data_IF_926550768432
#
_entry.id   IF_926550768432
#
_cell.length_a   1.000
_cell.length_b   1.000
_cell.length_c   1.000
_cell.angle_alpha   90.00
_cell.angle_beta   90.00
_cell.angle_gamma   90.00
#
_symmetry.space_group_name_H-M   'P 1'
#
loop_
_entity.id
_entity.type
_entity.pdbx_description
1 polymer ?
#
# COMPACT_ATOMS: atom_id res chain seq x y z
N UNK A 1 -73.40 61.27 31.92
CA UNK A 1 -72.88 59.77 31.37
C UNK A 1 -71.10 60.50 31.10
N UNK A 2 -69.96 60.54 31.60
CA UNK A 2 -68.61 61.35 30.95
C UNK A 2 -67.88 59.82 29.71
N UNK A 3 -67.91 60.30 28.84
CA UNK A 3 -67.63 59.38 27.81
C UNK A 3 -66.13 59.66 27.87
N UNK A 4 -65.19 58.94 28.74
CA UNK A 4 -63.97 59.10 29.77
C UNK A 4 -62.62 58.92 28.38
N UNK A 5 -61.64 59.56 28.16
CA UNK A 5 -60.59 59.58 27.06
C UNK A 5 -59.98 58.34 27.21
N UNK A 6 -60.60 57.96 25.78
CA UNK A 6 -59.65 56.34 25.46
C UNK A 6 -58.98 56.78 24.39
N UNK A 7 -58.91 58.24 23.70
CA UNK A 7 -57.85 58.27 22.45
C UNK A 7 -56.68 58.50 22.60
N UNK A 8 -56.15 58.27 24.41
CA UNK A 8 -54.72 58.08 24.90
C UNK A 8 -54.03 56.99 24.92
N UNK A 9 -55.19 56.25 24.72
CA UNK A 9 -55.01 54.48 24.59
C UNK A 9 -53.69 54.07 23.70
N UNK A 10 -54.76 54.30 22.48
CA UNK A 10 -54.41 53.86 21.09
C UNK A 10 -53.29 54.42 20.31
N UNK A 11 -52.87 55.19 21.04
CA UNK A 11 -51.32 55.93 20.92
C UNK A 11 -50.30 55.21 21.25
N UNK A 12 -50.73 54.80 23.04
CA UNK A 12 -49.36 54.12 23.50
C UNK A 12 -49.69 53.15 22.76
N UNK A 13 -50.55 52.22 22.56
CA UNK A 13 -50.61 50.88 21.46
C UNK A 13 -49.60 50.67 20.39
N UNK A 14 -50.16 52.00 20.00
CA UNK A 14 -48.63 51.92 18.01
C UNK A 14 -47.49 52.08 18.56
N UNK A 15 -47.43 52.91 19.58
CA UNK A 15 -45.94 53.29 19.76
C UNK A 15 -45.28 52.21 20.49
N UNK A 16 -45.75 51.42 21.77
CA UNK A 16 -45.34 50.15 21.67
C UNK A 16 -45.20 49.11 20.81
N UNK A 17 -46.18 48.75 19.86
CA UNK A 17 -46.36 47.78 18.85
C UNK A 17 -45.03 48.22 17.92
N UNK A 18 -44.76 49.87 17.37
CA UNK A 18 -44.10 49.95 16.76
C UNK A 18 -42.38 49.68 17.23
N UNK A 19 -42.27 49.75 18.83
CA UNK A 19 -41.06 49.46 19.40
C UNK A 19 -40.74 48.06 19.31
N UNK A 20 -41.17 47.52 19.63
CA UNK A 20 -41.80 45.69 19.02
C UNK A 20 -40.67 45.70 17.94
N UNK A 21 -41.59 46.12 17.24
CA UNK A 21 -41.13 45.67 15.92
C UNK A 21 -39.67 45.90 15.44
N UNK A 22 -39.62 46.82 15.97
CA UNK A 22 -38.12 47.64 15.62
C UNK A 22 -37.12 47.10 16.75
N UNK A 23 -37.49 46.12 17.85
CA UNK A 23 -36.30 45.28 18.80
C UNK A 23 -36.34 44.28 18.04
N UNK A 24 -37.42 43.21 17.29
CA UNK A 24 -37.53 42.26 16.36
C UNK A 24 -36.61 42.21 15.20
N UNK A 25 -36.59 43.07 14.36
CA UNK A 25 -36.40 43.77 13.48
C UNK A 25 -34.39 44.07 13.23
N UNK A 26 -34.04 44.26 14.79
CA UNK A 26 -32.75 44.57 14.88
C UNK A 26 -32.01 43.49 15.34
N UNK A 27 -32.44 42.82 16.39
CA UNK A 27 -32.51 41.10 16.77
C UNK A 27 -31.96 40.28 15.87
N UNK A 28 -33.19 40.31 14.54
CA UNK A 28 -33.49 39.49 12.99
C UNK A 28 -31.81 39.64 12.63
N UNK A 29 -31.87 41.09 12.64
CA UNK A 29 -30.47 41.56 11.27
C UNK A 29 -29.03 41.12 11.90
N UNK A 30 -28.92 41.04 13.64
CA UNK A 30 -28.14 40.92 14.15
C UNK A 30 -27.86 39.37 13.84
N UNK A 31 -28.59 38.50 14.24
CA UNK A 31 -28.61 37.23 14.19
C UNK A 31 -28.29 36.57 12.56
N UNK A 32 -29.14 37.59 11.86
CA UNK A 32 -28.62 37.15 10.09
C UNK A 32 -26.86 37.74 9.57
N UNK A 33 -26.54 38.33 10.28
CA UNK A 33 -24.97 38.87 10.79
C UNK A 33 -23.93 38.09 10.83
N UNK A 34 -24.52 37.83 12.19
CA UNK A 34 -23.83 36.46 12.53
C UNK A 34 -24.28 35.55 12.13
N UNK A 35 -24.62 34.59 11.52
CA UNK A 35 -25.25 33.48 10.65
C UNK A 35 -24.14 33.75 9.43
N UNK A 36 -24.31 34.48 8.60
CA UNK A 36 -23.36 35.14 7.38
C UNK A 36 -22.02 34.89 7.77
N UNK A 37 -21.19 35.53 8.58
CA UNK A 37 -20.52 35.50 9.10
C UNK A 37 -19.63 34.00 9.72
N UNK A 38 -20.49 33.48 10.11
CA UNK A 38 -20.03 32.02 10.87
C UNK A 38 -20.29 30.97 9.33
N UNK A 39 -20.90 30.91 8.31
CA UNK A 39 -20.95 30.57 7.31
C UNK A 39 -19.76 31.07 6.25
N UNK A 40 -19.33 31.83 6.28
CA UNK A 40 -17.76 32.22 5.51
C UNK A 40 -16.85 31.69 5.80
N UNK A 41 -16.71 31.95 7.72
CA UNK A 41 -15.92 30.90 8.70
C UNK A 41 -15.45 29.34 8.02
N UNK A 42 -16.84 28.58 7.95
CA UNK A 42 -17.19 27.47 7.93
C UNK A 42 -16.63 27.29 6.49
N UNK A 43 -17.25 28.00 5.54
CA UNK A 43 -16.31 27.72 4.28
C UNK A 43 -14.68 27.28 3.92
N UNK A 44 -14.25 28.85 4.83
CA UNK A 44 -12.95 29.14 4.58
C UNK A 44 -12.26 28.26 5.56
N UNK A 45 -12.87 27.66 6.50
CA UNK A 45 -12.17 26.11 7.39
C UNK A 45 -11.97 24.72 6.40
N UNK A 46 -13.38 24.52 5.66
CA UNK A 46 -13.36 23.85 4.90
C UNK A 46 -12.70 23.77 3.29
N UNK A 47 -12.09 24.91 2.85
CA UNK A 47 -11.02 25.13 1.78
C UNK A 47 -10.01 25.18 2.35
N UNK A 48 -9.30 25.30 3.74
CA UNK A 48 -8.39 25.03 4.39
C UNK A 48 -7.66 23.70 4.66
N UNK A 49 -8.99 22.91 5.10
CA UNK A 49 -8.84 21.65 5.15
C UNK A 49 -8.64 20.82 4.00
N UNK A 50 -9.54 20.72 3.02
CA UNK A 50 -9.68 20.32 1.28
C UNK A 50 -8.05 20.56 1.34
N UNK A 51 -7.29 21.99 1.12
CA UNK A 51 -6.04 22.27 0.93
C UNK A 51 -5.23 21.59 1.48
N UNK A 52 -5.63 21.09 3.24
CA UNK A 52 -4.44 20.37 3.91
C UNK A 52 -4.25 18.52 3.24
N UNK A 53 -4.80 18.11 3.03
CA UNK A 53 -5.87 16.95 1.93
C UNK A 53 -4.90 16.83 1.01
N UNK A 54 -5.14 18.01 -0.20
CA UNK A 54 -4.59 17.69 -1.24
C UNK A 54 -3.23 17.66 -1.21
N UNK A 55 -1.88 18.23 0.13
CA UNK A 55 -0.79 18.53 0.55
C UNK A 55 -0.66 16.83 0.72
N UNK A 56 -1.42 16.55 1.22
CA UNK A 56 -0.95 14.94 1.88
C UNK A 56 -1.05 13.86 0.58
N UNK A 57 -2.00 14.20 -0.14
CA UNK A 57 -2.17 13.48 -1.53
C UNK A 57 -1.29 13.67 -2.61
N UNK A 58 -0.34 15.12 -2.27
CA UNK A 58 0.92 15.75 -3.55
C UNK A 58 1.75 14.68 -3.17
N UNK A 59 1.74 14.84 -1.61
CA UNK A 59 3.24 14.30 -1.07
C UNK A 59 3.40 12.96 -1.22
N UNK A 60 2.45 12.22 -1.03
CA UNK A 60 1.99 10.71 -1.34
C UNK A 60 2.38 10.19 -2.79
N UNK A 61 1.91 11.29 -4.02
CA UNK A 61 2.11 11.07 -5.29
C UNK A 61 3.47 11.00 -5.26
N UNK A 62 4.45 11.88 -4.80
CA UNK A 62 6.09 12.42 -5.20
C UNK A 62 6.42 10.94 -4.07
N UNK A 63 6.16 10.31 -3.22
CA UNK A 63 6.50 9.05 -2.39
C UNK A 63 6.87 8.33 -3.59
N UNK A 64 5.61 7.82 -3.97
CA UNK A 64 5.12 7.37 -5.23
C UNK A 64 6.24 7.13 -6.29
N UNK A 65 6.23 8.70 -7.18
CA UNK A 65 7.03 8.42 -8.07
C UNK A 65 8.73 8.82 -8.17
N UNK A 66 9.16 9.25 -7.01
CA UNK A 66 10.59 9.23 -6.70
C UNK A 66 10.99 8.61 -5.46
N UNK A 67 11.11 7.31 -5.55
CA UNK A 67 11.90 6.53 -4.57
C UNK A 67 13.07 6.55 -4.02
N UNK A 68 14.12 7.20 -5.16
CA UNK A 68 14.99 7.57 -4.43
C UNK A 68 15.19 8.55 -3.91
N UNK A 69 14.29 10.01 -3.90
CA UNK A 69 14.22 10.88 -2.93
C UNK A 69 13.39 10.38 -1.44
N UNK A 70 12.63 9.57 -1.46
CA UNK A 70 12.38 8.82 0.11
C UNK A 70 13.26 8.15 0.75
N UNK A 71 14.17 7.04 -0.04
CA UNK A 71 14.97 6.27 0.25
C UNK A 71 16.10 7.64 1.14
N UNK A 72 16.33 8.68 0.46
CA UNK A 72 17.37 9.94 1.28
C UNK A 72 16.55 10.49 2.37
N UNK A 73 15.43 10.53 2.86
CA UNK A 73 14.76 11.22 4.28
C UNK A 73 15.61 10.50 4.98
N UNK A 74 15.46 11.86 6.39
CA UNK A 74 16.11 11.09 7.34
C UNK A 74 14.82 11.32 8.68
N UNK A 75 14.96 10.92 9.92
CA UNK A 75 14.10 11.40 11.03
C UNK A 75 13.50 12.72 11.14
N UNK A 76 14.67 13.38 10.33
CA UNK A 76 14.17 15.33 10.65
C UNK A 76 12.84 15.38 9.38
N UNK A 77 12.41 16.76 9.79
CA UNK A 77 11.06 16.97 8.99
C UNK A 77 12.02 17.53 8.10
N UNK A 78 11.53 17.30 6.53
CA UNK A 78 12.02 18.24 5.40
C UNK A 78 10.35 18.32 4.54
N UNK A 79 10.94 19.69 4.34
CA UNK A 79 9.75 20.29 3.68
C UNK A 79 9.45 19.57 2.27
N UNK A 80 8.42 19.63 1.87
CA UNK A 80 8.20 18.62 0.49
C UNK A 80 7.51 19.84 -0.27
N UNK A 81 6.56 20.81 -0.04
CA UNK A 81 5.86 21.33 -0.25
C UNK A 81 5.86 22.61 0.49
N UNK A 82 5.86 24.03 -0.64
CA UNK A 82 6.10 25.52 0.35
C UNK A 82 5.25 26.00 -0.13
N UNK A 83 3.64 26.66 0.26
CA UNK A 83 2.87 27.42 0.00
C UNK A 83 1.98 27.08 -1.65
N UNK A 84 2.32 25.63 -1.92
CA UNK A 84 1.83 25.67 -3.37
C UNK A 84 0.25 25.83 -3.19
N UNK A 85 -0.29 26.93 -4.32
CA UNK A 85 -1.66 27.11 -4.56
C UNK A 85 -2.03 26.58 -5.44
N UNK A 86 -3.59 25.91 -4.52
CA UNK A 86 -4.56 24.56 -5.17
C UNK A 86 -5.47 25.35 -5.85
N UNK A 87 -6.02 26.79 -5.36
CA UNK A 87 -6.85 27.69 -6.15
C UNK A 87 -6.78 28.60 -5.76
N UNK A 88 -6.95 29.88 -6.08
CA UNK A 88 -7.21 31.42 -5.73
C UNK A 88 -6.91 31.58 -4.48
N UNK A 89 -6.43 32.47 -3.66
CA UNK A 89 -6.19 32.35 -2.37
C UNK A 89 -6.09 30.86 -0.88
N UNK A 90 -6.27 29.86 -1.76
CA UNK A 90 -6.03 28.45 -1.32
C UNK A 90 -4.82 28.03 -1.45
N UNK A 91 -3.99 27.92 0.05
CA UNK A 91 -2.67 27.12 -0.46
C UNK A 91 -2.14 26.13 0.87
N UNK A 92 -1.37 25.28 0.12
CA UNK A 92 -1.05 24.20 1.09
C UNK A 92 0.66 24.13 1.75
N UNK A 93 1.18 23.99 2.42
CA UNK A 93 2.73 23.43 2.70
C UNK A 93 2.77 22.11 3.51
N UNK A 94 3.58 21.23 3.29
CA UNK A 94 3.66 20.12 3.90
C UNK A 94 5.29 19.77 3.93
N UNK A 95 5.00 18.82 5.30
CA UNK A 95 6.65 18.41 5.43
C UNK A 95 6.43 16.88 6.03
N UNK A 96 7.60 16.11 5.46
CA UNK A 96 7.58 14.85 6.17
C UNK A 96 8.66 14.47 6.73
N UNK A 97 8.97 13.17 7.26
CA UNK A 97 9.71 12.67 8.17
C UNK A 97 10.01 11.18 7.93
N UNK A 98 10.62 10.23 7.71
CA UNK A 98 10.51 8.79 8.63
C UNK A 98 10.25 8.31 10.13
N UNK A 99 10.01 7.98 10.51
CA UNK A 99 9.21 7.50 11.64
C UNK A 99 9.96 6.15 12.10
N UNK A 100 10.75 5.95 13.08
CA UNK A 100 11.20 4.71 13.21
C UNK A 100 10.44 4.20 14.55
N UNK A 101 9.77 2.86 14.12
CA UNK A 101 9.12 1.51 14.77
C UNK A 101 9.78 0.64 15.05
N UNK A 102 10.03 0.28 16.51
CA UNK A 102 10.85 -0.61 16.77
C UNK A 102 10.26 -2.44 16.24
N UNK A 103 8.63 -1.93 16.30
CA UNK A 103 8.07 -2.83 15.71
C UNK A 103 7.15 -3.45 14.75
N UNK A 104 7.96 -2.27 13.52
CA UNK A 104 7.33 -2.17 12.39
C UNK A 104 8.27 -3.17 11.71
N UNK A 105 8.18 -4.08 10.84
CA UNK A 105 8.52 -5.51 10.18
C UNK A 105 8.11 -5.24 8.76
N UNK A 106 7.19 -4.51 8.26
CA UNK A 106 7.10 -4.42 6.99
C UNK A 106 6.99 -2.62 6.61
N UNK A 107 7.60 -2.31 5.33
CA UNK A 107 7.33 -1.10 4.80
C UNK A 107 8.31 -0.11 6.00
N UNK A 108 8.76 1.16 5.25
CA UNK A 108 8.94 2.26 6.39
C UNK A 108 7.75 3.37 6.54
N UNK A 109 7.74 3.43 8.08
CA UNK A 109 6.99 4.30 8.28
C UNK A 109 7.13 5.88 7.68
N UNK A 110 6.42 6.44 7.36
CA UNK A 110 6.53 8.35 7.57
C UNK A 110 5.59 8.98 8.20
N UNK A 111 5.81 9.92 8.62
CA UNK A 111 4.59 10.94 8.92
C UNK A 111 4.72 12.15 8.15
N UNK A 112 3.75 12.47 7.59
CA UNK A 112 3.31 13.65 6.77
C UNK A 112 2.61 14.88 7.66
N UNK A 113 2.80 16.23 7.76
CA UNK A 113 2.04 17.15 7.98
C UNK A 113 2.33 18.06 7.19
N UNK A 114 0.59 18.24 7.07
CA UNK A 114 0.16 19.49 5.90
C UNK A 114 -0.57 20.56 6.66
N UNK A 115 -0.36 21.58 6.12
CA UNK A 115 -0.81 22.71 6.78
C UNK A 115 -1.56 23.38 5.10
N UNK A 116 -3.18 23.67 5.65
CA UNK A 116 -3.68 24.14 4.29
C UNK A 116 -4.08 25.25 5.22
N UNK A 117 -4.72 26.49 3.77
CA UNK A 117 -4.55 27.97 4.44
C UNK A 117 -5.76 29.01 3.28
N UNK A 118 -6.33 29.02 4.01
CA UNK A 118 -7.09 30.07 3.34
C UNK A 118 -6.69 31.72 3.20
N UNK A 119 -6.32 32.31 2.12
CA UNK A 119 -5.95 33.58 2.03
C UNK A 119 -6.82 34.70 1.80
N UNK A 120 -7.31 35.76 1.69
CA UNK A 120 -7.65 36.75 1.84
C UNK A 120 -7.39 38.07 1.83
N UNK A 121 -6.81 39.33 0.34
CA UNK A 121 -5.88 40.06 1.00
C UNK A 121 -4.43 40.40 2.02
N UNK A 122 -3.95 39.10 1.34
CA UNK A 122 -2.59 38.56 1.98
C UNK A 122 -2.67 38.19 3.93
N UNK A 123 -4.11 38.03 4.12
CA UNK A 123 -4.21 37.48 5.54
C UNK A 123 -4.87 36.25 5.77
N UNK A 124 -4.63 35.46 6.66
CA UNK A 124 -5.07 34.06 6.69
C UNK A 124 -6.74 34.02 7.52
N UNK A 125 -7.14 33.72 6.81
CA UNK A 125 -8.77 33.68 7.09
C UNK A 125 -9.08 32.35 7.83
N UNK A 126 -8.64 31.31 7.48
CA UNK A 126 -8.15 30.24 7.98
C UNK A 126 -7.55 29.49 7.89
N UNK A 127 -6.91 28.32 8.81
CA UNK A 127 -5.75 27.16 8.99
C UNK A 127 -6.44 25.97 9.45
N UNK A 128 -6.25 24.94 8.83
CA UNK A 128 -6.16 23.59 9.14
C UNK A 128 -4.86 22.60 8.82
N UNK A 129 -4.72 21.86 9.79
CA UNK A 129 -3.34 21.44 9.75
C UNK A 129 -3.99 19.63 10.40
N UNK A 130 -3.21 18.81 9.09
CA UNK A 130 -3.27 17.56 9.18
C UNK A 130 -1.84 16.53 9.58
N UNK A 131 -2.10 15.30 10.55
CA UNK A 131 -1.15 14.89 10.34
C UNK A 131 -1.81 13.07 9.43
N UNK A 132 -0.60 12.71 8.69
CA UNK A 132 -0.84 11.64 8.33
C UNK A 132 0.27 10.71 8.57
N UNK A 133 -0.07 9.33 8.60
CA UNK A 133 0.91 8.28 8.84
C UNK A 133 0.93 7.36 7.91
N UNK A 134 1.46 6.97 7.85
CA UNK A 134 1.90 6.21 6.22
C UNK A 134 3.28 5.36 6.03
N UNK A 135 2.27 3.67 5.36
CA UNK A 135 3.38 3.03 5.70
C UNK A 135 3.82 2.32 4.34
N UNK A 136 5.30 2.78 4.13
CA UNK A 136 5.81 3.00 2.41
C UNK A 136 6.59 1.38 2.24
N UNK A 137 5.93 0.57 1.02
CA UNK A 137 6.12 -0.63 1.12
C UNK A 137 6.90 -1.12 -0.18
N UNK A 138 8.05 -1.53 -0.37
CA UNK A 138 8.92 -2.29 -1.85
C UNK A 138 9.02 -3.51 -2.10
N UNK A 139 9.35 -3.85 -3.15
CA UNK A 139 9.08 -5.30 -3.52
C UNK A 139 9.79 -6.24 -2.32
N UNK A 140 10.42 -5.83 -1.67
CA UNK A 140 11.00 -6.53 -0.76
C UNK A 140 9.92 -6.94 0.52
N UNK A 141 9.08 -6.20 0.70
CA UNK A 141 8.13 -6.28 1.33
C UNK A 141 7.03 -7.11 1.63
N UNK A 142 6.95 -7.50 -0.22
CA UNK A 142 5.58 -8.26 -0.66
C UNK A 142 6.37 -10.19 -0.57
N UNK A 143 8.00 -9.98 -1.03
CA UNK A 143 8.66 -11.23 -1.01
C UNK A 143 9.32 -11.89 0.57
N UNK A 144 8.60 -11.97 1.50
CA UNK A 144 9.17 -12.21 3.18
C UNK A 144 8.83 -13.78 3.46
N UNK A 145 8.48 -14.53 2.23
CA UNK A 145 7.94 -15.47 3.18
C UNK A 145 6.45 -16.09 1.83
N UNK A 146 5.60 -16.36 2.65
CA UNK A 146 4.15 -16.79 2.49
C UNK A 146 3.48 -15.55 2.59
N UNK A 147 2.97 -14.67 1.63
CA UNK A 147 2.22 -13.68 1.51
C UNK A 147 0.96 -13.24 0.84
N UNK A 148 -0.29 -13.80 1.60
CA UNK A 148 -1.50 -13.99 1.13
C UNK A 148 -2.18 -12.39 0.99
N UNK A 149 -2.71 -11.75 -0.14
CA UNK A 149 -3.56 -10.23 0.42
C UNK A 149 -4.51 -10.29 -0.58
N UNK A 150 -5.58 -10.85 -0.03
CA UNK A 150 -7.09 -11.14 -1.03
C UNK A 150 -7.59 -9.85 -0.63
N UNK A 151 -8.11 -9.57 -2.70
CA UNK A 151 -9.09 -8.31 -3.05
C UNK A 151 -9.96 -8.38 -2.00
N UNK A 152 -10.25 -8.99 -1.63
CA UNK A 152 -11.80 -8.18 -0.88
C UNK A 152 -11.61 -8.55 0.90
N UNK A 153 -12.06 -8.20 1.55
CA UNK A 153 -11.97 -8.52 3.12
C UNK A 153 -12.61 -9.57 3.31
N UNK A 154 -12.41 -10.49 2.59
CA UNK A 154 -12.96 -12.22 3.12
C UNK A 154 -11.69 -12.59 3.41
N UNK A 155 -11.62 -13.38 4.45
CA UNK A 155 -11.07 -14.48 5.38
C UNK A 155 -10.39 -15.28 4.38
N UNK A 156 -8.44 -15.74 4.55
CA UNK A 156 -7.94 -16.02 3.70
C UNK A 156 -7.99 -17.50 4.21
N UNK A 157 -8.45 -18.80 3.44
CA UNK A 157 -7.47 -19.76 3.66
C UNK A 157 -7.19 -20.89 3.22
N UNK A 158 -5.98 -21.47 3.56
CA UNK A 158 -4.77 -22.19 3.15
C UNK A 158 -5.19 -23.41 3.86
N UNK A 159 -5.38 -24.16 3.04
CA UNK A 159 -5.29 -25.85 3.16
C UNK A 159 -4.51 -26.91 2.60
N UNK A 160 -4.04 -28.00 2.47
CA UNK A 160 -2.92 -28.91 2.49
C UNK A 160 -1.88 -29.11 3.35
N UNK A 161 -1.37 -30.02 2.61
CA UNK A 161 0.06 -31.02 3.20
C UNK A 161 1.23 -29.90 3.14
N UNK A 162 1.51 -29.08 4.20
CA UNK A 162 2.63 -28.12 3.89
C UNK A 162 4.03 -27.81 5.18
N UNK A 163 5.11 -27.63 4.98
CA UNK A 163 5.92 -26.71 5.92
C UNK A 163 6.57 -25.93 5.22
N UNK A 164 6.22 -24.79 5.69
CA UNK A 164 6.24 -23.85 5.55
C UNK A 164 7.52 -22.81 6.60
N UNK A 165 8.70 -22.92 6.32
CA UNK A 165 10.05 -22.42 6.79
C UNK A 165 10.22 -21.01 6.10
N UNK A 166 9.26 -20.32 6.73
CA UNK A 166 9.27 -18.71 6.07
C UNK A 166 8.43 -18.18 7.22
N UNK A 167 8.19 -16.91 7.27
CA UNK A 167 7.23 -15.96 7.64
C UNK A 167 5.71 -15.57 6.40
N UNK A 168 4.55 -16.15 7.76
CA UNK A 168 3.40 -15.77 6.81
C UNK A 168 2.44 -14.58 6.77
N UNK A 169 2.08 -14.03 6.14
CA UNK A 169 1.71 -12.47 6.04
C UNK A 169 0.36 -12.85 5.31
N UNK A 170 -0.73 -12.47 6.15
CA UNK A 170 -2.38 -12.21 5.48
C UNK A 170 -3.25 -11.24 6.15
N UNK A 171 -3.21 -10.44 4.91
CA UNK A 171 -3.82 -9.37 5.22
C UNK A 171 -5.46 -9.25 5.62
N UNK A 172 -5.92 -10.35 5.58
CA UNK A 172 -7.22 -10.50 6.46
C UNK A 172 -6.94 -11.73 7.71
N UNK A 173 -8.53 -12.01 7.74
CA UNK A 173 -8.38 -13.57 9.25
C UNK A 173 -7.45 -14.31 7.97
N UNK A 174 -6.76 -14.98 8.87
CA UNK A 174 -6.07 -16.45 8.32
C UNK A 174 -6.62 -17.62 8.65
N UNK A 175 -7.13 -18.99 8.54
CA UNK A 175 -7.26 -19.56 8.65
C UNK A 175 -6.47 -21.01 7.72
N UNK A 176 -5.18 -21.66 8.87
CA UNK A 176 -4.67 -22.31 8.84
C UNK A 176 -5.22 -23.93 8.67
N UNK A 177 -5.01 -25.27 7.87
CA UNK A 177 -6.29 -26.27 7.67
C UNK A 177 -5.06 -27.63 7.13
N UNK A 178 -5.52 -28.52 7.65
CA UNK A 178 -5.03 -30.07 6.96
C UNK A 178 -3.89 -29.96 8.10
N UNK A 179 -2.68 -30.29 7.38
CA UNK A 179 -1.34 -30.34 8.38
C UNK A 179 -0.18 -29.56 7.90
N UNK A 180 -0.23 -28.42 7.53
CA UNK A 180 0.23 -27.09 7.12
C UNK A 180 0.79 -26.51 8.47
N UNK A 181 1.51 -26.80 8.85
CA UNK A 181 2.92 -26.47 9.75
C UNK A 181 3.93 -25.26 9.76
N UNK A 182 3.92 -23.77 10.38
CA UNK A 182 4.58 -23.07 9.95
C UNK A 182 6.30 -23.63 10.93
N UNK A 183 6.76 -23.72 9.69
CA UNK A 183 8.10 -24.38 10.85
C UNK A 183 9.19 -23.58 11.77
N UNK A 184 9.36 -23.84 13.03
CA UNK A 184 10.21 -23.40 13.84
C UNK A 184 10.04 -22.09 14.57
N UNK A 185 10.17 -20.96 14.63
CA UNK A 185 10.43 -19.75 15.14
C UNK A 185 10.16 -18.22 14.19
N UNK A 186 9.52 -19.11 12.94
CA UNK A 186 8.79 -18.14 11.85
C UNK A 186 8.01 -17.31 12.35
N UNK A 187 7.86 -15.91 12.24
CA UNK A 187 6.52 -15.55 12.41
C UNK A 187 5.67 -15.11 11.40
N UNK A 188 4.09 -15.49 12.32
CA UNK A 188 2.60 -15.22 11.46
C UNK A 188 1.86 -13.84 11.95
N UNK A 189 2.16 -13.22 10.94
CA UNK A 189 0.96 -11.59 10.61
C UNK A 189 0.49 -11.68 10.05
N UNK A 190 -1.05 -11.26 11.02
CA UNK A 190 -2.58 -11.23 10.73
C UNK A 190 -3.22 -9.71 10.46
N UNK A 191 -3.68 -9.36 9.28
CA UNK A 191 -4.71 -8.11 9.81
C UNK A 191 -5.78 -8.27 10.59
N UNK A 192 -6.59 -9.48 10.71
CA UNK A 192 -7.83 -10.33 11.37
C UNK A 192 -6.80 -11.02 12.29
N UNK A 193 -7.82 -12.05 12.86
CA UNK A 193 -7.78 -12.92 13.59
C UNK A 193 -7.22 -14.24 12.48
N UNK A 194 -6.38 -15.10 13.58
CA UNK A 194 -5.90 -16.63 13.03
C UNK A 194 -6.36 -18.08 13.43
N UNK A 195 -7.01 -18.75 12.78
CA UNK A 195 -7.22 -19.93 13.07
C UNK A 195 -6.94 -20.94 12.82
N UNK A 196 -6.35 -22.33 13.76
CA UNK A 196 -5.73 -22.94 12.93
C UNK A 196 -6.75 -24.18 12.92
N UNK A 197 -7.26 -24.90 12.12
CA UNK A 197 -7.95 -25.93 11.64
C UNK A 197 -7.21 -27.49 11.84
N UNK A 198 -7.79 -28.45 11.63
CA UNK A 198 -7.30 -29.78 12.12
C UNK A 198 -6.11 -30.35 12.26
N UNK A 199 -5.20 -30.20 11.65
CA UNK A 199 -3.64 -31.01 12.48
C UNK A 199 -2.25 -29.41 12.24
N UNK A 200 -3.08 -28.44 11.69
CA UNK A 200 -2.39 -27.27 11.32
C UNK A 200 -1.72 -26.48 12.79
N UNK A 201 -0.31 -26.00 12.66
CA UNK A 201 0.17 -25.25 13.51
C UNK A 201 1.09 -24.46 13.01
N UNK A 202 1.67 -23.18 13.96
CA UNK A 202 2.42 -22.70 13.91
C UNK A 202 2.91 -22.51 15.89
N UNK A 203 3.92 -21.62 15.93
CA UNK A 203 4.57 -21.55 17.02
C UNK A 203 3.85 -20.00 17.96
N UNK A 204 3.23 -20.13 18.56
CA UNK A 204 1.82 -19.49 19.13
C UNK A 204 2.59 -18.40 19.44
N UNK A 205 3.72 -18.06 20.35
CA UNK A 205 5.00 -17.01 21.05
C UNK A 205 5.38 -16.09 19.80
N UNK A 206 4.87 -16.52 18.42
CA UNK A 206 5.54 -15.77 17.15
C UNK A 206 4.40 -15.10 16.71
N UNK A 207 3.04 -15.14 16.97
CA UNK A 207 2.11 -14.73 15.97
C UNK A 207 1.48 -13.24 16.76
N UNK A 208 1.41 -12.58 15.28
CA UNK A 208 1.18 -11.21 15.20
C UNK A 208 -0.63 -11.29 15.03
N UNK A 209 -1.52 -10.88 15.30
CA UNK A 209 -2.86 -11.03 15.24
C UNK A 209 -2.85 -9.07 14.66
N UNK A 210 -3.92 -8.63 13.94
CA UNK A 210 -4.62 -7.50 13.80
C UNK A 210 -3.03 -6.15 13.28
N UNK A 211 -2.29 -6.92 13.10
CA UNK A 211 -0.85 -6.09 12.67
C UNK A 211 -1.08 -4.96 11.30
N UNK A 212 -1.07 -4.02 11.90
CA UNK A 212 -1.70 -2.87 10.95
C UNK A 212 -0.46 -2.45 9.37
N UNK A 213 0.73 -2.65 9.83
CA UNK A 213 1.58 -2.65 8.58
C UNK A 213 1.51 -3.54 7.77
N UNK A 214 0.99 -4.46 7.67
CA UNK A 214 0.88 -5.85 6.00
C UNK A 214 0.61 -4.30 5.05
N UNK A 215 1.47 -4.82 3.84
CA UNK A 215 1.10 -4.25 2.87
C UNK A 215 0.35 -4.78 2.29
N UNK A 216 -0.64 -3.35 1.19
CA UNK A 216 -1.88 -3.36 0.90
C UNK A 216 -1.74 -4.41 -0.27
N UNK A 217 -3.13 -5.08 -0.74
CA UNK A 217 -3.14 -5.88 -2.13
C UNK A 217 -2.89 -4.63 -3.26
N UNK A 218 -1.96 -5.88 -4.11
CA UNK A 218 -0.89 -4.77 -4.89
C UNK A 218 -1.74 -4.83 -6.17
N UNK A 219 -2.27 -3.41 -6.96
CA UNK A 219 -2.72 -3.31 -8.08
C UNK A 219 -1.30 -3.00 -9.25
N UNK A 220 -1.25 -4.55 -9.63
CA UNK A 220 -0.25 -4.73 -10.84
C UNK A 220 -1.27 -4.22 -12.07
N UNK A 221 -0.42 -3.24 -12.24
CA UNK A 221 -0.56 -2.40 -13.92
C UNK A 221 -0.24 -3.28 -15.03
N UNK A 222 -0.41 -3.84 -15.88
CA UNK A 222 -0.02 -4.22 -17.27
C UNK A 222 0.77 -3.36 -18.24
N UNK A 223 0.34 -1.74 -18.06
CA UNK A 223 1.24 -1.02 -18.82
C UNK A 223 3.03 -0.53 -17.98
N UNK A 224 2.53 -0.59 -17.10
CA UNK A 224 3.82 -0.61 -16.14
C UNK A 224 4.87 -1.55 -16.56
N UNK A 225 4.28 -3.05 -16.66
CA UNK A 225 5.62 -3.74 -17.17
C UNK A 225 5.97 -4.21 -18.51
N UNK A 226 4.73 -3.63 -19.64
CA UNK A 226 5.24 -3.15 -20.43
C UNK A 226 6.20 -2.28 -21.14
N UNK A 227 5.78 -1.01 -20.32
CA UNK A 227 6.81 -0.25 -20.45
C UNK A 227 7.91 -0.02 -19.47
N UNK A 228 8.26 -0.93 -18.55
CA UNK A 228 9.31 -1.78 -17.92
C UNK A 228 9.90 -2.46 -18.81
N UNK A 229 9.84 -2.92 -19.37
CA UNK A 229 10.47 -4.39 -20.13
C UNK A 229 10.58 -3.33 -21.36
N UNK A 230 9.87 -2.35 -22.28
CA UNK A 230 10.47 -1.90 -23.54
C UNK A 230 12.12 -1.06 -23.28
N UNK A 231 12.02 -0.26 -21.71
CA UNK A 231 13.36 -0.12 -21.68
C UNK A 231 14.65 -1.07 -21.94
N UNK A 232 14.05 -2.19 -21.67
CA UNK A 232 15.55 -3.52 -21.58
C UNK A 232 15.54 -3.76 -23.40
N UNK A 233 14.44 -3.41 -24.21
CA UNK A 233 14.63 -3.72 -25.58
C UNK A 233 13.57 -4.23 -25.99
N UNK A 234 13.49 -4.62 -27.42
CA UNK A 234 12.20 -5.12 -27.80
C UNK A 234 11.94 -6.59 -27.81
N UNK A 235 13.13 -7.28 -27.62
CA UNK A 235 13.46 -8.51 -27.39
C UNK A 235 12.98 -9.26 -25.66
N UNK A 236 12.88 -7.90 -25.06
CA UNK A 236 11.86 -8.40 -23.86
C UNK A 236 10.52 -8.20 -23.51
N UNK A 237 10.10 -7.86 -25.12
CA UNK A 237 8.58 -7.82 -25.06
C UNK A 237 7.64 -8.92 -26.62
N UNK A 238 6.90 -9.32 -25.22
CA UNK A 238 6.59 -10.77 -25.84
C UNK A 238 4.96 -10.79 -26.19
N UNK A 239 4.78 -10.27 -27.41
CA UNK A 239 3.05 -9.68 -27.45
C UNK A 239 2.54 -10.39 -28.84
N UNK A 240 1.78 -11.05 -28.91
CA UNK A 240 1.09 -12.03 -30.42
C UNK A 240 -0.16 -11.00 -31.22
N UNK A 241 -0.38 -11.29 -32.00
CA UNK A 241 -1.85 -10.46 -32.18
C UNK A 241 -2.96 -11.36 -32.39
N UNK A 242 -2.86 -12.87 -31.24
CA UNK A 242 -3.58 -13.74 -31.13
C UNK A 242 -4.28 -13.56 -29.68
N UNK A 243 -5.55 -13.67 -29.35
CA UNK A 243 -5.72 -13.98 -28.34
C UNK A 243 -5.36 -14.98 -27.46
N UNK A 244 -5.27 -14.55 -25.51
CA UNK A 244 -4.51 -15.80 -25.34
C UNK A 244 -3.58 -16.48 -25.78
N UNK A 245 -2.33 -15.67 -26.27
CA UNK A 245 -1.18 -16.79 -26.76
C UNK A 245 -0.60 -17.39 -25.31
N UNK A 246 0.14 -18.88 -25.74
CA UNK A 246 1.14 -19.31 -24.45
C UNK A 246 2.22 -19.14 -24.75
N UNK A 247 3.11 -19.12 -24.52
CA UNK A 247 4.88 -18.57 -24.88
C UNK A 247 5.22 -19.81 -23.70
N UNK A 248 6.19 -20.57 -24.26
CA UNK A 248 6.97 -21.46 -23.57
C UNK A 248 8.29 -21.07 -23.33
N UNK A 249 8.88 -20.66 -22.12
CA UNK A 249 10.55 -20.42 -21.71
C UNK A 249 10.71 -21.04 -21.20
N UNK A 250 12.13 -21.76 -21.77
CA UNK A 250 13.12 -20.84 -22.76
C UNK A 250 12.17 -20.81 -24.42
N UNK A 251 11.89 -19.76 -25.13
CA UNK A 251 11.67 -20.08 -26.17
C UNK A 251 12.64 -19.94 -27.35
N UNK A 252 13.21 -20.58 -28.41
CA UNK A 252 13.93 -20.59 -29.39
C UNK A 252 13.71 -18.62 -30.15
N UNK A 253 12.40 -18.44 -29.57
CA UNK A 253 12.16 -17.35 -30.12
C UNK A 253 12.90 -15.93 -29.34
N UNK A 254 13.23 -16.77 -28.51
CA UNK A 254 14.21 -15.27 -27.42
C UNK A 254 15.78 -15.51 -27.45
N UNK A 255 16.39 -14.20 -27.91
CA UNK A 255 17.73 -13.84 -27.86
C UNK A 255 18.14 -14.35 -26.24
N UNK A 256 17.65 -15.35 -25.74
CA UNK A 256 18.38 -16.05 -24.47
C UNK A 256 19.84 -16.22 -24.43
N UNK A 257 20.89 -15.38 -24.07
CA UNK A 257 22.37 -16.15 -24.36
C UNK A 257 21.94 -17.43 -23.60
N UNK A 258 22.17 -18.42 -24.21
CA UNK A 258 22.52 -19.88 -23.57
C UNK A 258 23.65 -20.26 -23.49
N UNK A 259 24.16 -20.80 -22.17
CA UNK A 259 25.64 -21.43 -21.92
C UNK A 259 25.54 -23.24 -21.38
N UNK A 260 26.28 -23.59 -22.38
CA UNK A 260 26.09 -25.04 -22.36
C UNK A 260 26.97 -25.24 -20.98
N UNK A 261 26.75 -25.80 -20.28
CA UNK A 261 27.37 -26.26 -18.82
C UNK A 261 27.80 -28.10 -18.96
N UNK A 262 28.53 -28.74 -18.82
CA UNK A 262 29.06 -29.72 -18.56
C UNK A 262 28.45 -30.25 -16.70
N UNK A 263 27.75 -30.61 -16.47
CA UNK A 263 26.53 -31.35 -15.46
C UNK A 263 27.68 -32.04 -14.62
N UNK A 264 27.98 -32.54 -13.37
CA UNK A 264 28.57 -33.31 -12.55
C UNK A 264 28.93 -34.76 -13.25
N UNK A 265 27.51 -35.55 -13.82
CA UNK A 265 27.79 -36.56 -14.47
C UNK A 265 28.22 -36.33 -16.29
N UNK A 266 28.94 -35.46 -16.15
CA UNK A 266 29.66 -34.67 -17.35
C UNK A 266 28.39 -34.78 -18.67
N UNK A 267 27.44 -35.25 -18.47
CA UNK A 267 25.83 -34.27 -19.48
C UNK A 267 25.86 -32.92 -19.76
N UNK A 268 25.50 -32.17 -20.54
CA UNK A 268 25.56 -31.03 -21.05
C UNK A 268 24.09 -30.27 -20.69
N UNK A 269 24.21 -30.02 -19.60
CA UNK A 269 23.02 -28.94 -19.29
C UNK A 269 23.11 -27.40 -20.15
N UNK A 270 21.80 -26.72 -20.61
CA UNK A 270 21.36 -25.55 -21.57
C UNK A 270 20.93 -24.44 -19.91
N UNK A 271 21.86 -24.14 -19.55
CA UNK A 271 21.52 -22.72 -18.64
C UNK A 271 20.76 -21.14 -19.51
N UNK A 272 20.20 -20.55 -19.22
CA UNK A 272 19.67 -20.02 -19.50
C UNK A 272 19.94 -18.40 -18.95
N UNK A 273 20.55 -17.70 -19.70
CA UNK A 273 20.58 -15.89 -18.86
C UNK A 273 19.20 -15.41 -19.56
N UNK A 274 19.02 -14.94 -17.96
CA UNK A 274 18.05 -13.72 -17.64
C UNK A 274 18.47 -12.31 -17.19
N UNK A 275 18.49 -11.24 -17.71
CA UNK A 275 18.74 -10.12 -17.27
C UNK A 275 17.58 -9.52 -17.38
N UNK A 276 17.15 -7.98 -16.93
CA UNK A 276 16.32 -6.66 -16.64
C UNK A 276 14.80 -7.49 -16.95
N UNK A 277 13.67 -6.84 -17.52
CA UNK A 277 12.63 -7.24 -17.08
C UNK A 277 11.78 -7.57 -18.65
N UNK A 278 10.96 -8.67 -18.64
CA UNK A 278 10.46 -9.24 -19.67
C UNK A 278 8.72 -9.16 -19.37
N UNK A 279 8.16 -9.01 -20.68
CA UNK A 279 7.19 -8.32 -20.35
C UNK A 279 5.99 -9.97 -21.30
N UNK A 280 5.36 -10.90 -21.34
CA UNK A 280 4.46 -11.34 -21.77
C UNK A 280 3.11 -11.22 -21.91
N UNK A 281 2.29 -10.45 -23.28
CA UNK A 281 0.79 -10.71 -23.29
C UNK A 281 0.61 -11.99 -24.00
N UNK A 282 -0.01 -13.20 -22.77
CA UNK A 282 -0.53 -14.20 -22.79
C UNK A 282 -0.26 -14.72 -21.67
N UNK A 283 -0.46 -16.55 -21.51
CA UNK A 283 0.37 -17.29 -20.64
C UNK A 283 1.34 -17.67 -20.94
N UNK A 284 2.44 -17.93 -19.64
CA UNK A 284 3.49 -18.46 -19.62
C UNK A 284 4.07 -19.90 -18.93
N UNK A 285 4.33 -20.68 -20.06
CA UNK A 285 5.37 -22.09 -19.24
C UNK A 285 6.41 -21.62 -19.16
N UNK A 286 6.92 -21.88 -18.16
CA UNK A 286 8.49 -22.27 -17.59
C UNK A 286 9.10 -22.57 -17.06
N UNK A 287 10.17 -23.23 -17.66
CA UNK A 287 11.16 -24.81 -16.85
C UNK A 287 12.70 -24.24 -17.20
N UNK A 288 13.02 -25.22 -16.86
CA UNK A 288 14.81 -25.71 -16.59
C UNK A 288 15.62 -24.58 -16.05
N UNK A 289 17.01 -24.89 -16.66
CA UNK A 289 18.17 -24.15 -15.67
C UNK A 289 18.09 -22.53 -15.85
N UNK A 290 18.54 -21.66 -14.89
CA UNK A 290 18.71 -20.13 -15.66
C UNK A 290 19.52 -19.54 -14.23
N UNK A 291 20.60 -18.47 -15.23
CA UNK A 291 21.13 -17.48 -14.57
C UNK A 291 20.85 -16.17 -14.55
N UNK A 292 21.28 -15.47 -13.66
CA UNK A 292 21.73 -14.15 -13.83
C UNK A 292 19.91 -13.20 -12.89
N UNK A 293 20.03 -12.09 -13.13
CA UNK A 293 18.75 -11.55 -12.33
C UNK A 293 17.48 -11.19 -13.37
N UNK A 294 16.48 -11.21 -13.18
CA UNK A 294 14.95 -11.16 -14.04
C UNK A 294 13.66 -11.15 -13.22
N UNK A 295 13.26 -10.25 -13.76
CA UNK A 295 11.77 -9.77 -13.91
C UNK A 295 10.64 -10.56 -14.98
N UNK A 296 9.83 -11.46 -14.86
CA UNK A 296 9.34 -11.37 -15.53
C UNK A 296 7.67 -11.81 -15.28
N UNK A 297 7.33 -10.92 -16.18
CA UNK A 297 5.63 -10.22 -16.02
C UNK A 297 4.97 -11.24 -17.22
N UNK A 298 3.27 -11.81 -16.97
CA UNK A 298 2.83 -12.10 -18.02
C UNK A 298 1.44 -11.83 -17.08
N UNK A 299 0.74 -11.20 -18.24
CA UNK A 299 -0.86 -11.14 -18.06
C UNK A 299 -1.87 -11.96 -18.50
N UNK A 300 -1.62 -12.98 -18.48
CA UNK A 300 -2.21 -14.27 -18.00
C UNK A 300 -1.47 -15.28 -17.03
N UNK A 301 -2.06 -16.55 -17.07
CA UNK A 301 -1.30 -17.41 -16.09
C UNK A 301 -0.07 -17.67 -16.52
N UNK A 302 0.77 -18.21 -15.35
CA UNK A 302 2.12 -18.36 -15.54
C UNK A 302 2.36 -20.59 -14.81
N UNK A 303 2.39 -21.06 -15.70
CA UNK A 303 2.80 -22.53 -15.25
C UNK A 303 3.84 -23.32 -15.23
N UNK A 304 4.68 -23.31 -14.36
CA UNK A 304 5.89 -24.61 -13.86
C UNK A 304 5.57 -25.74 -13.58
N UNK A 305 5.92 -26.72 -14.95
CA UNK A 305 5.22 -27.87 -14.98
C UNK A 305 6.81 -28.61 -14.87
N UNK A 306 7.74 -28.40 -14.49
CA UNK A 306 9.09 -29.09 -14.17
C UNK A 306 9.90 -28.10 -13.63
N UNK A 307 11.67 -28.55 -13.29
CA UNK A 307 12.25 -27.72 -12.18
C UNK A 307 12.35 -26.64 -12.76
N UNK A 308 12.55 -25.72 -12.21
CA UNK A 308 13.12 -24.00 -12.59
C UNK A 308 14.38 -23.57 -11.41
N UNK A 309 15.25 -23.97 -11.43
CA UNK A 309 16.47 -23.65 -10.74
C UNK A 309 17.21 -23.07 -11.30
N UNK A 310 17.86 -22.32 -10.46
CA UNK A 310 18.96 -21.25 -10.45
C UNK A 310 20.55 -22.33 -10.43
N UNK A 311 21.62 -21.88 -11.19
CA UNK A 311 22.58 -22.21 -11.85
C UNK A 311 23.83 -21.25 -11.61
N UNK A 312 24.88 -21.52 -10.73
CA UNK A 312 25.61 -20.88 -10.29
C UNK A 312 26.99 -21.38 -11.67
N UNK A 313 28.42 -21.12 -11.65
CA UNK A 313 29.35 -21.35 -12.26
C UNK A 313 29.74 -23.08 -12.64
N UNK A 314 28.95 -23.57 -11.53
CA UNK A 314 29.41 -25.58 -11.38
C UNK A 314 28.13 -26.07 -11.51
N UNK A 315 26.78 -26.12 -11.46
CA UNK A 315 25.69 -26.46 -11.36
C UNK A 315 25.81 -27.31 -10.04
N UNK A 316 26.10 -26.50 -8.81
CA UNK A 316 25.96 -26.38 -7.39
C UNK A 316 24.62 -25.78 -7.34
N UNK A 317 23.65 -26.25 -6.96
CA UNK A 317 22.19 -25.81 -6.47
C UNK A 317 22.87 -24.65 -4.82
N UNK A 318 22.86 -23.50 -5.51
CA UNK A 318 23.45 -22.64 -4.76
C UNK A 318 22.27 -21.65 -4.14
N UNK A 319 22.16 -21.22 -3.56
CA UNK A 319 20.62 -19.85 -3.76
C UNK A 319 21.63 -18.94 -3.78
N UNK A 320 21.10 -17.90 -4.80
CA UNK A 320 21.76 -16.67 -4.99
C UNK A 320 22.34 -16.62 -6.36
N UNK A 321 22.45 -17.95 -7.06
CA UNK A 321 23.38 -17.78 -8.24
C UNK A 321 22.34 -17.02 -9.29
N UNK A 322 21.38 -16.45 -8.83
CA UNK A 322 20.45 -16.17 -10.03
C UNK A 322 18.96 -15.59 -8.87
N UNK A 323 18.58 -14.69 -9.43
CA UNK A 323 17.12 -14.19 -8.70
C UNK A 323 16.16 -13.57 -9.92
N UNK A 324 15.42 -14.47 -9.65
CA UNK A 324 14.30 -15.13 -10.84
C UNK A 324 12.80 -14.27 -10.02
N UNK A 325 11.88 -13.31 -10.67
CA UNK A 325 10.57 -12.68 -9.95
C UNK A 325 10.09 -13.05 -11.13
N UNK A 326 8.71 -14.30 -11.08
CA UNK A 326 7.73 -14.38 -11.73
C UNK A 326 6.39 -13.76 -11.62
N UNK A 327 5.76 -12.38 -12.06
CA UNK A 327 4.22 -12.38 -11.39
C UNK A 327 3.59 -12.38 -13.11
N UNK A 328 2.49 -12.85 -11.96
CA UNK A 328 1.00 -13.08 -12.92
C UNK A 328 -0.02 -12.26 -12.88
N UNK A 329 -0.80 -11.72 -13.83
CA UNK A 329 -1.87 -11.04 -13.80
C UNK A 329 -2.94 -11.93 -13.41
N UNK A 330 -2.89 -13.37 -14.06
CA UNK A 330 -3.58 -14.47 -13.51
C UNK A 330 -3.10 -15.66 -12.20
N UNK A 331 -3.64 -16.65 -12.51
CA UNK A 331 -2.78 -17.66 -11.64
C UNK A 331 -1.32 -17.83 -11.61
N UNK A 332 -0.60 -18.35 -10.92
CA UNK A 332 0.81 -19.17 -10.68
C UNK A 332 0.07 -20.87 -10.38
N UNK A 333 0.92 -21.64 -11.43
CA UNK A 333 0.35 -23.47 -11.15
C UNK A 333 1.46 -23.63 -11.03
N UNK A 334 2.34 -24.94 -9.71
CA UNK A 334 3.28 -25.31 -10.05
C UNK A 334 3.06 -26.64 -9.70
N UNK A 335 3.39 -27.71 -10.67
CA UNK A 335 3.46 -29.05 -10.80
C UNK A 335 4.63 -29.55 -10.36
N UNK A 336 4.49 -30.10 -9.58
CA UNK A 336 5.53 -31.45 -8.87
C UNK A 336 7.33 -31.53 -9.53
N UNK A 337 8.03 -30.22 -9.14
CA UNK A 337 8.79 -29.28 -8.76
C UNK A 337 9.50 -28.67 -8.30
N UNK A 338 10.67 -28.60 -8.57
CA UNK A 338 11.77 -27.48 -7.45
C UNK A 338 12.14 -26.07 -8.33
N UNK A 339 11.63 -25.02 -7.35
CA UNK A 339 11.60 -23.79 -8.42
C UNK A 339 12.25 -22.97 -7.36
N UNK A 340 13.20 -22.62 -8.07
CA UNK A 340 14.02 -21.05 -7.26
C UNK A 340 13.36 -19.82 -8.10
N UNK A 341 12.51 -19.32 -7.04
CA UNK A 341 11.59 -17.92 -7.77
C UNK A 341 11.30 -17.51 -6.72
N UNK A 342 10.91 -16.03 -6.72
CA UNK A 342 9.98 -15.25 -6.25
C UNK A 342 8.71 -15.24 -7.26
N UNK A 343 7.80 -15.47 -6.51
CA UNK A 343 6.82 -15.51 -7.11
C UNK A 343 5.18 -15.20 -6.43
N UNK A 344 4.96 -14.29 -7.29
CA UNK A 344 3.64 -13.04 -6.97
C UNK A 344 2.29 -13.05 -8.34
N UNK A 345 1.21 -13.71 -7.62
CA UNK A 345 0.33 -13.85 -8.51
C UNK A 345 -1.30 -12.77 -8.08
N UNK A 346 -1.87 -12.00 -8.99
CA UNK A 346 -2.69 -11.80 -8.77
C UNK A 346 -3.77 -12.90 -8.40
N UNK A 347 -4.12 -13.29 -8.97
CA UNK A 347 -5.26 -14.50 -8.91
C UNK A 347 -4.73 -15.45 -7.55
N UNK A 348 -4.20 -16.65 -7.65
CA UNK A 348 -4.78 -17.74 -6.79
C UNK A 348 -3.29 -18.71 -7.23
N UNK A 349 -2.23 -18.82 -6.08
CA UNK A 349 -0.94 -20.16 -6.34
C UNK A 349 -1.52 -21.11 -5.65
N UNK A 350 -1.08 -21.86 -6.97
CA UNK A 350 -1.48 -23.28 -6.84
C UNK A 350 -0.51 -24.23 -6.81
N UNK A 351 -0.34 -24.85 -6.03
CA UNK A 351 0.48 -26.48 -5.91
C UNK A 351 -0.66 -27.80 -6.41
N UNK A 352 0.76 -28.33 -6.98
CA UNK A 352 0.34 -30.01 -7.32
C UNK A 352 1.54 -30.90 -7.09
N UNK A 353 0.90 -32.29 -6.87
CA UNK A 353 2.34 -33.18 -6.70
C UNK A 353 3.29 -33.20 -5.21
N UNK A 354 4.56 -32.69 -5.40
CA UNK A 354 5.72 -32.87 -4.80
C UNK A 354 6.56 -31.31 -5.32
N UNK A 355 6.53 -30.21 -4.04
CA UNK A 355 6.49 -28.66 -4.91
C UNK A 355 7.64 -28.41 -3.54
N UNK A 356 8.50 -28.21 -4.10
CA UNK A 356 9.80 -27.75 -3.20
C UNK A 356 10.20 -25.89 -3.84
N UNK A 357 9.59 -25.09 -2.96
CA UNK A 357 9.58 -23.79 -3.13
C UNK A 357 10.73 -23.11 -2.45
N UNK A 358 12.35 -22.36 -3.18
CA UNK A 358 12.99 -21.68 -2.47
C UNK A 358 13.14 -20.11 -2.78
N UNK A 359 12.27 -19.06 -2.24
CA UNK A 359 12.56 -18.12 -2.16
C UNK A 359 11.21 -17.33 -1.75
N UNK A 360 9.96 -16.78 -1.98
CA UNK A 360 8.85 -15.97 -1.90
C UNK A 360 7.96 -16.35 -2.52
N UNK A 361 6.21 -16.85 -2.04
CA UNK A 361 5.27 -16.11 -2.57
C UNK A 361 4.34 -14.82 -2.23
N UNK A 362 3.98 -14.32 -3.13
CA UNK A 362 2.76 -13.20 -3.00
C UNK A 362 1.68 -13.68 -3.95
N UNK A 363 0.37 -14.04 -3.36
CA UNK A 363 -0.68 -14.14 -4.08
C UNK A 363 -1.95 -13.75 -3.11
N UNK A 364 -2.93 -13.41 -4.35
CA UNK A 364 -4.30 -12.85 -3.50
C UNK A 364 -5.08 -14.29 -2.80
N UNK A 365 -5.16 -15.12 -3.12
CA UNK A 365 -5.02 -16.41 -2.83
C UNK A 365 -4.18 -17.86 -2.78
N UNK A 366 -4.14 -18.86 -1.85
CA UNK A 366 -3.38 -20.21 -1.86
C UNK A 366 -4.18 -21.00 -2.07
N UNK A 367 -3.92 -22.24 -2.90
CA UNK A 367 -4.53 -23.57 -2.97
C UNK A 367 -3.36 -24.55 -3.14
N UNK A 368 -3.04 -25.24 -1.97
CA UNK A 368 -2.15 -26.32 -1.78
C UNK A 368 -2.49 -27.44 -2.58
N UNK A 369 -3.78 -27.81 -2.42
CA UNK A 369 -4.63 -28.77 -3.04
C UNK A 369 -4.21 -29.85 -1.59
N UNK A 370 -4.54 -31.05 -2.05
CA UNK A 370 -3.06 -32.43 -1.52
C UNK A 370 -1.89 -32.59 -1.98
N UNK A 371 -1.08 -31.83 -2.40
CA UNK A 371 0.54 -31.38 -2.60
C UNK A 371 1.14 -31.35 -1.31
N UNK A 372 2.33 -32.30 -1.69
CA UNK A 372 3.42 -32.17 -0.28
C UNK A 372 4.39 -30.40 -0.91
N UNK A 373 3.76 -29.60 0.15
CA UNK A 373 4.80 -28.03 -0.24
C UNK A 373 5.87 -27.88 1.04
N UNK A 374 6.77 -27.50 -0.04
CA UNK A 374 8.16 -27.19 1.07
C UNK A 374 8.21 -25.83 0.73
N UNK A 375 7.71 -24.89 1.67
CA UNK A 375 8.31 -23.31 1.59
C UNK A 375 9.51 -23.10 2.14
N UNK A 376 10.67 -23.08 1.70
CA UNK A 376 11.97 -22.52 2.19
C UNK A 376 12.52 -21.23 1.99
N UNK A 377 12.04 -20.14 3.03
CA UNK A 377 12.96 -19.06 2.66
C UNK A 377 13.86 -18.73 2.25
N UNK A 378 14.65 -18.90 1.30
CA UNK A 378 16.46 -18.70 1.43
C UNK A 378 16.08 -17.37 0.70
N UNK A 379 17.13 -16.25 1.34
CA UNK A 379 16.75 -14.93 0.75
C UNK A 379 17.15 -14.51 -0.51
N UNK A 380 16.54 -14.93 -1.61
CA UNK A 380 16.39 -14.23 -2.97
C UNK A 380 16.04 -13.03 -3.10
N UNK A 381 17.23 -12.30 -3.98
CA UNK A 381 17.45 -10.45 -4.07
C UNK A 381 15.92 -10.64 -4.56
N UNK A 382 15.21 -9.42 -4.27
CA UNK A 382 14.33 -8.85 -5.35
C UNK A 382 14.84 -7.98 -5.75
N UNK A 383 13.94 -7.78 -7.45
CA UNK A 383 14.02 -7.22 -7.73
C UNK A 383 13.74 -5.60 -7.54
N UNK A 384 14.31 -4.23 -7.06
CA UNK A 384 13.48 -3.55 -6.95
C UNK A 384 12.69 -2.82 -7.99
N UNK A 385 12.76 -3.08 -8.97
CA UNK A 385 12.09 -2.63 -10.19
C UNK A 385 10.77 -3.78 -10.05
N UNK A 386 10.92 -5.08 -9.55
CA UNK A 386 9.42 -6.23 -9.79
C UNK A 386 8.09 -5.57 -9.23
N UNK A 387 8.06 -4.84 -8.42
CA UNK A 387 7.04 -4.25 -7.47
C UNK A 387 7.12 -2.55 -7.40
N UNK A 388 6.01 -1.66 -8.15
CA UNK A 388 6.23 -0.39 -7.97
C UNK A 388 6.28 0.20 -6.28
N UNK A 389 6.87 1.08 -5.93
CA UNK A 389 6.53 1.46 -4.64
C UNK A 389 4.99 1.48 -4.45
N UNK A 390 4.61 1.34 -2.92
CA UNK A 390 3.24 1.54 -2.27
C UNK A 390 3.11 2.00 -1.45
N UNK A 391 1.91 2.66 -0.96
CA UNK A 391 1.62 3.39 0.01
C UNK A 391 0.47 3.02 0.81
N UNK A 392 0.08 3.19 2.08
CA UNK A 392 -1.18 2.74 3.17
C UNK A 392 -0.98 3.82 4.04
N UNK A 393 -2.29 4.31 3.70
CA UNK A 393 -2.45 5.33 4.94
C UNK A 393 -3.08 4.80 6.14
N UNK A 394 -2.76 4.64 7.44
CA UNK A 394 -3.00 3.73 7.94
C UNK A 394 -3.48 4.72 9.91
N UNK A 395 -3.48 5.69 9.74
CA UNK A 395 -4.03 6.77 10.60
C UNK A 395 -3.57 8.19 10.32
N UNK A 396 -5.08 9.12 10.57
CA UNK A 396 -4.95 10.31 9.90
C UNK A 396 -5.43 10.56 11.16
N UNK A 397 -5.26 12.27 11.43
CA UNK A 397 -5.68 13.27 11.98
C UNK A 397 -5.68 14.32 11.89
N UNK A 398 -6.51 15.38 12.20
CA UNK A 398 -6.78 16.66 12.39
C UNK A 398 -6.04 17.29 13.84
N UNK A 399 -4.90 17.66 14.16
CA UNK A 399 -3.96 18.27 15.11
C UNK A 399 -5.38 19.26 15.90
N UNK A 400 -5.38 20.70 14.91
CA UNK A 400 -6.14 21.55 15.79
C UNK A 400 -6.83 22.26 14.60
N UNK A 401 -8.11 23.08 14.70
CA UNK A 401 -8.36 23.92 13.87
C UNK A 401 -8.01 25.41 14.20
N UNK A 402 -7.31 25.93 13.92
CA UNK A 402 -7.12 27.68 14.35
C UNK A 402 -8.01 28.39 13.38
N UNK A 403 -9.34 28.97 14.03
CA UNK A 403 -9.72 30.39 13.59
C UNK A 403 -9.05 31.56 13.68
N UNK A 404 -8.50 31.69 13.00
CA UNK A 404 -7.65 33.14 12.57
C UNK A 404 -8.97 34.32 12.25
N UNK A 405 -9.11 35.32 14.31
CA UNK A 405 -10.34 35.82 14.25
C UNK A 405 -9.94 36.30 15.76
N UNK A 406 -10.25 35.03 16.46
CA UNK A 406 -10.12 35.30 18.29
C UNK A 406 -9.03 35.12 18.85
N UNK A 407 -8.74 36.61 19.29
CA UNK A 407 -7.57 36.86 20.40
C UNK A 407 -8.38 35.84 21.75
N UNK A 408 -7.94 34.39 21.71
CA UNK A 408 -8.35 34.04 23.07
C UNK A 408 -7.54 34.89 24.07
N UNK A 409 -7.39 35.86 24.42
CA UNK A 409 -6.74 36.33 25.41
C UNK A 409 -7.40 35.25 26.46
N UNK A 410 -5.90 34.65 27.36
CA UNK A 410 -6.21 33.55 28.17
C UNK A 410 -5.29 34.28 29.30
N UNK A 411 -6.87 34.87 29.93
CA UNK A 411 -6.76 35.71 31.18
C UNK A 411 -6.61 34.49 32.17
N UNK A 412 -4.83 34.30 32.13
CA UNK A 412 -4.30 33.38 33.44
C UNK A 412 -4.21 33.97 34.59
N UNK A 413 -5.35 33.57 35.64
CA UNK A 413 -5.92 33.89 37.12
C UNK A 413 -4.47 33.07 37.43
N UNK A 414 -3.88 34.27 38.11
CA UNK A 414 -2.88 33.51 38.91
C UNK A 414 -3.94 33.51 40.47
N UNK A 415 -3.91 32.12 40.33
CA UNK A 415 -4.54 31.54 42.03
C UNK A 415 -2.91 32.18 43.04
N UNK A 416 -3.39 32.95 43.29
CA UNK A 416 -2.35 33.26 44.47
C UNK A 416 -3.30 34.22 45.60
N UNK A 417 -3.41 33.27 46.93
CA UNK A 417 -3.81 33.97 47.80
C UNK A 417 -5.37 33.84 48.16
N UNK A 418 -5.70 32.63 48.49
CA UNK A 418 -6.31 32.59 49.98
C UNK A 418 -5.73 31.60 51.72
N UNK A 419 -5.47 32.14 52.25
CA UNK A 419 -4.55 31.27 53.58
C UNK A 419 -5.47 30.50 54.09
#
# INVERSE_FOLDING_TARGET
MPLRQNDGQALIMVVISIAILYVITASLGSITGHTHKNMISELELTQALYAADAGIENTIGKVLNDSAWYEGLSSAFTTVFNNQELTAGVVYGTKIKKVNNTDQVFGTAAMIESVGQCINAGNVQAKKTLQCYIAVYTANDYFKGLTVLPGEAAGATVTGSAAINSPVICSSDLTLGDSLTVVGNNPVYTGGELTLADSASCDAGNVQQSYSYIPPVLDLNDSYYQILAAEYGAEHLFTSGVSDPTYTFPNSHIDTKQVIIPDSDGAEATVYLYSGCYYVNGDLNISGCYQGKAVIFASGDIKIASDLVSVNDYCEETAGAGDLTLIALGNIMVEESKVYANLMARGVFQTSGAVILRGAVCASGIDLGRSHFDLNFNSLDVNKAAIPVTVKVYNWQELYPVIAGTKVTVVMRDEKNSA
#
